data_IF_206880716189
#
_entry.id   IF_206880716189
#
_cell.length_a   1.000
_cell.length_b   1.000
_cell.length_c   1.000
_cell.angle_alpha   90.00
_cell.angle_beta   90.00
_cell.angle_gamma   90.00
#
_symmetry.space_group_name_H-M   'P 1'
#
loop_
_entity.id
_entity.type
_entity.pdbx_description
1 polymer ?
#
# COMPACT_ATOMS: atom_id res chain seq x y z
N UNK A 1 13.21 41.10 -44.04
CA UNK A 1 14.92 41.05 -42.98
C UNK A 1 15.04 40.60 -42.43
N UNK A 2 16.61 40.40 -41.76
CA UNK A 2 17.32 39.41 -40.93
C UNK A 2 16.61 40.19 -40.06
N UNK A 3 17.17 39.80 -38.71
CA UNK A 3 17.55 40.08 -37.44
C UNK A 3 17.64 38.65 -36.79
N UNK A 4 18.87 38.54 -35.67
CA UNK A 4 19.12 37.11 -34.73
C UNK A 4 19.32 37.77 -33.73
N UNK A 5 19.85 36.67 -32.71
CA UNK A 5 20.10 36.65 -31.24
C UNK A 5 19.20 36.61 -30.34
N UNK A 6 18.82 35.75 -29.50
CA UNK A 6 18.85 35.99 -28.14
C UNK A 6 18.51 35.96 -26.69
N UNK A 7 18.14 35.98 -25.73
CA UNK A 7 18.90 35.19 -24.51
C UNK A 7 17.81 35.19 -23.18
N UNK A 8 17.47 34.16 -22.52
CA UNK A 8 16.81 33.71 -21.92
C UNK A 8 17.20 34.46 -20.79
N UNK A 9 16.26 35.23 -19.68
CA UNK A 9 16.96 36.09 -18.77
C UNK A 9 15.84 35.01 -17.42
N UNK A 10 16.31 34.37 -16.51
CA UNK A 10 16.68 34.34 -15.06
C UNK A 10 17.60 35.19 -14.56
N UNK A 11 17.82 34.89 -12.73
CA UNK A 11 16.83 35.36 -12.03
C UNK A 11 16.59 36.47 -10.79
N UNK A 12 15.92 36.51 -9.90
CA UNK A 12 16.76 36.47 -8.65
C UNK A 12 15.54 37.97 -7.33
N UNK A 13 15.24 37.26 -6.42
CA UNK A 13 14.82 37.62 -5.27
C UNK A 13 15.05 39.11 -4.59
N UNK A 14 14.32 39.17 -3.59
CA UNK A 14 14.49 40.35 -2.37
C UNK A 14 15.36 39.87 -1.09
N UNK A 15 16.62 40.65 -0.74
CA UNK A 15 16.75 40.37 1.01
C UNK A 15 17.10 41.85 1.30
N UNK A 16 17.37 41.82 2.83
CA UNK A 16 17.07 41.42 4.14
C UNK A 16 16.20 42.11 5.31
N UNK A 17 16.85 42.92 6.09
CA UNK A 17 18.20 41.89 7.25
C UNK A 17 16.61 41.21 8.77
N UNK A 18 17.72 40.97 9.89
CA UNK A 18 16.52 40.16 11.14
C UNK A 18 16.58 41.09 12.15
N UNK A 19 15.49 40.85 13.27
CA UNK A 19 15.53 40.83 14.30
C UNK A 19 15.07 39.46 15.35
N UNK A 20 15.78 39.37 16.45
CA UNK A 20 15.14 38.42 16.80
C UNK A 20 14.93 38.79 18.74
N UNK A 21 13.94 37.89 19.59
CA UNK A 21 13.66 37.26 21.01
C UNK A 21 12.90 37.05 21.25
N UNK A 22 12.68 35.97 22.36
CA UNK A 22 11.99 35.50 23.32
C UNK A 22 10.70 35.56 23.51
N UNK A 23 9.97 34.69 23.23
CA UNK A 23 8.73 33.94 24.49
C UNK A 23 7.84 33.71 24.38
N UNK A 24 7.15 32.19 25.14
CA UNK A 24 6.06 31.58 24.82
C UNK A 24 5.81 31.84 26.33
N UNK A 25 4.71 31.17 26.89
CA UNK A 25 3.39 30.34 26.09
C UNK A 25 2.03 31.06 26.89
N UNK A 26 1.06 30.08 26.90
CA UNK A 26 0.11 29.49 25.89
C UNK A 26 -1.39 29.76 26.13
N UNK A 27 -2.63 29.23 25.38
CA UNK A 27 -3.66 28.83 26.09
C UNK A 27 -4.20 27.55 25.40
N UNK A 28 -4.43 26.76 26.19
CA UNK A 28 -5.42 25.42 25.70
C UNK A 28 -7.16 25.95 25.92
N UNK A 29 -8.13 24.88 25.61
CA UNK A 29 -9.14 24.44 25.84
C UNK A 29 -10.03 23.91 24.20
N UNK A 30 -9.89 22.51 24.39
CA UNK A 30 -11.04 21.88 23.39
C UNK A 30 -10.28 20.56 24.07
N UNK A 31 -10.86 20.05 25.00
CA UNK A 31 -10.35 18.44 25.64
C UNK A 31 -11.33 17.87 25.07
N UNK A 32 -11.68 16.82 24.03
CA UNK A 32 -12.64 15.81 23.75
C UNK A 32 -11.63 14.45 24.02
N UNK A 33 -12.17 14.50 25.48
CA UNK A 33 -11.38 13.39 26.13
C UNK A 33 -10.62 12.33 25.41
N UNK A 34 -9.58 12.70 26.01
CA UNK A 34 -8.45 11.50 26.17
C UNK A 34 -8.85 10.74 26.85
N UNK A 35 -9.09 9.30 26.68
CA UNK A 35 -9.40 8.09 27.63
C UNK A 35 -7.75 7.83 27.72
N UNK A 36 -7.12 8.27 28.61
CA UNK A 36 -5.41 8.06 28.95
C UNK A 36 -5.95 6.94 29.80
N UNK A 37 -5.76 5.55 28.98
CA UNK A 37 -5.76 4.13 29.98
C UNK A 37 -4.17 4.07 30.15
N UNK A 38 -3.49 5.11 31.58
CA UNK A 38 -2.07 5.30 31.99
C UNK A 38 -2.01 4.01 32.04
N UNK A 39 -0.87 3.19 30.72
CA UNK A 39 0.01 2.50 30.64
C UNK A 39 1.03 3.07 31.40
N UNK A 40 1.33 3.29 32.37
CA UNK A 40 2.28 3.04 33.34
C UNK A 40 2.89 1.81 33.38
N UNK A 41 3.49 1.32 32.52
CA UNK A 41 4.65 -0.07 32.30
C UNK A 41 5.91 0.91 32.88
N UNK A 42 6.29 0.11 34.20
CA UNK A 42 6.92 0.53 35.16
C UNK A 42 8.52 0.01 34.24
N UNK A 43 8.92 1.50 34.12
CA UNK A 43 10.65 0.92 33.51
C UNK A 43 11.01 -0.18 34.61
N UNK A 44 11.35 -1.62 34.05
CA UNK A 44 10.85 -2.76 34.37
C UNK A 44 11.16 -4.02 33.66
N UNK A 45 12.38 -4.05 32.90
CA UNK A 45 12.92 -5.20 32.48
C UNK A 45 12.05 -6.13 31.61
N UNK A 46 11.76 -5.49 30.52
CA UNK A 46 10.89 -6.79 29.89
C UNK A 46 11.31 -6.06 28.50
N UNK A 47 12.06 -6.78 27.40
CA UNK A 47 12.16 -6.36 25.97
C UNK A 47 11.01 -7.34 25.39
N UNK A 48 10.14 -5.80 25.32
CA UNK A 48 8.44 -6.61 24.43
C UNK A 48 8.97 -6.12 23.24
N UNK A 49 9.29 -7.58 22.60
CA UNK A 49 9.90 -8.04 21.28
C UNK A 49 8.11 -7.23 20.43
N UNK A 50 7.75 -6.83 19.75
CA UNK A 50 6.59 -6.54 18.93
C UNK A 50 7.01 -7.55 17.93
N UNK A 51 6.20 -8.50 18.20
CA UNK A 51 6.70 -9.65 17.36
C UNK A 51 5.71 -9.32 15.57
N UNK A 52 6.59 -9.30 14.92
CA UNK A 52 6.36 -8.95 13.62
C UNK A 52 5.41 -10.26 13.05
N UNK A 53 4.10 -9.93 12.66
CA UNK A 53 3.25 -10.87 12.45
C UNK A 53 3.10 -11.85 11.29
N UNK A 54 4.28 -11.14 10.59
CA UNK A 54 5.07 -12.22 9.15
C UNK A 54 6.57 -12.64 9.42
N UNK A 55 6.35 -13.91 10.47
CA UNK A 55 8.00 -14.38 10.69
C UNK A 55 7.63 -14.86 9.43
N UNK A 56 9.37 -15.19 9.11
CA UNK A 56 9.77 -15.62 7.98
C UNK A 56 9.16 -17.14 7.42
N UNK A 57 8.91 -18.03 8.61
CA UNK A 57 7.70 -19.52 8.31
C UNK A 57 6.57 -19.22 7.87
N UNK A 58 5.91 -18.45 8.36
CA UNK A 58 4.78 -18.17 8.17
C UNK A 58 4.26 -17.47 6.72
N UNK A 59 5.40 -16.61 6.23
CA UNK A 59 5.49 -16.05 4.81
C UNK A 59 5.62 -17.30 4.04
N UNK A 60 6.82 -17.90 4.34
CA UNK A 60 6.92 -19.63 3.90
C UNK A 60 5.77 -20.63 3.18
N UNK A 61 4.90 -20.52 4.65
CA UNK A 61 3.45 -21.50 4.38
C UNK A 61 2.75 -20.31 3.25
N UNK A 62 2.68 -19.18 3.33
CA UNK A 62 1.74 -18.48 2.66
C UNK A 62 2.31 -18.77 1.40
N UNK A 63 3.35 -18.36 0.77
CA UNK A 63 3.83 -18.97 -0.68
C UNK A 63 3.49 -20.18 -1.37
N UNK A 64 3.77 -21.23 -0.23
CA UNK A 64 3.17 -22.62 -1.14
C UNK A 64 2.15 -22.44 -0.72
N UNK A 65 1.14 -21.92 -0.25
CA UNK A 65 -0.54 -21.89 -0.28
C UNK A 65 -1.10 -20.99 -1.68
N UNK A 66 -0.54 -19.70 -1.64
CA UNK A 66 -1.06 -19.10 -2.86
C UNK A 66 -0.21 -20.15 -4.14
N UNK A 67 0.77 -21.07 -4.42
CA UNK A 67 1.55 -21.51 -5.46
C UNK A 67 0.50 -23.01 -5.66
N UNK A 68 -0.01 -23.42 -4.25
CA UNK A 68 -1.26 -24.67 -4.88
C UNK A 68 -2.35 -23.98 -5.51
N UNK A 69 -2.55 -22.87 -4.69
CA UNK A 69 -4.20 -22.21 -5.43
C UNK A 69 -4.30 -21.91 -6.86
N UNK A 70 -2.78 -21.36 -7.25
CA UNK A 70 -2.96 -21.45 -8.67
C UNK A 70 -2.77 -22.23 -8.95
N UNK A 71 -2.26 -23.77 -9.25
CA UNK A 71 -2.05 -25.00 -9.33
C UNK A 71 -3.66 -25.30 -10.11
N UNK A 72 -4.58 -25.36 -8.80
CA UNK A 72 -5.75 -25.36 -8.93
C UNK A 72 -6.68 -24.75 -9.22
N UNK A 73 -6.76 -23.41 -9.84
CA UNK A 73 -7.18 -22.34 -10.80
C UNK A 73 -6.91 -22.81 -12.11
N UNK A 74 -5.69 -22.83 -12.81
CA UNK A 74 -5.35 -23.83 -13.86
C UNK A 74 -6.39 -24.67 -14.32
N UNK A 75 -6.25 -25.85 -13.04
CA UNK A 75 -7.18 -27.42 -13.87
C UNK A 75 -8.28 -26.95 -13.90
N UNK A 76 -9.13 -26.33 -12.90
CA UNK A 76 -10.30 -25.76 -13.10
C UNK A 76 -10.85 -25.08 -14.21
N UNK A 77 -9.94 -24.13 -15.20
CA UNK A 77 -9.97 -23.55 -16.21
C UNK A 77 -9.56 -24.63 -17.32
N UNK A 78 -8.92 -25.54 -17.36
CA UNK A 78 -9.32 -26.43 -18.03
C UNK A 78 -10.38 -27.52 -17.86
N UNK A 79 -10.69 -27.78 -17.00
CA UNK A 79 -12.38 -28.77 -16.69
C UNK A 79 -12.70 -27.58 -17.08
N UNK A 80 -13.60 -26.63 -16.83
CA UNK A 80 -14.54 -25.70 -17.69
C UNK A 80 -14.29 -25.44 -19.39
N UNK A 81 -13.10 -25.31 -19.83
CA UNK A 81 -12.69 -25.24 -21.47
C UNK A 81 -13.09 -26.97 -21.76
N UNK A 82 -12.91 -27.92 -21.39
CA UNK A 82 -13.38 -29.38 -21.99
C UNK A 82 -14.72 -29.32 -21.64
N UNK A 83 -15.62 -29.07 -20.36
CA UNK A 83 -16.54 -28.78 -20.54
C UNK A 83 -17.70 -27.92 -21.61
N UNK A 84 -16.86 -26.74 -21.86
CA UNK A 84 -17.39 -25.94 -23.18
C UNK A 84 -17.28 -26.69 -23.96
N UNK A 85 -16.08 -27.65 -24.36
CA UNK A 85 -16.04 -28.31 -25.55
C UNK A 85 -17.10 -28.65 -25.81
N UNK A 86 -17.53 -30.06 -24.98
CA UNK A 86 -18.62 -31.12 -25.13
C UNK A 86 -19.90 -30.31 -25.20
N UNK A 87 -19.89 -29.02 -24.51
CA UNK A 87 -21.38 -28.70 -25.02
C UNK A 87 -21.30 -28.21 -26.59
N UNK A 88 -20.49 -27.40 -27.02
CA UNK A 88 -20.42 -27.36 -28.36
C UNK A 88 -20.60 -28.16 -29.24
N UNK A 89 -19.85 -29.35 -29.03
CA UNK A 89 -20.44 -30.92 -29.84
C UNK A 89 -21.85 -31.18 -30.06
N UNK A 90 -22.12 -31.41 -28.26
CA UNK A 90 -23.36 -31.60 -28.19
C UNK A 90 -24.64 -30.36 -29.00
N UNK A 91 -24.64 -29.40 -29.43
CA UNK A 91 -25.32 -28.23 -29.69
C UNK A 91 -24.84 -28.11 -31.24
N UNK A 92 -23.83 -28.65 -31.78
CA UNK A 92 -23.59 -28.74 -33.44
C UNK A 92 -24.16 -30.54 -33.61
N UNK A 93 -24.41 -31.38 -32.88
CA UNK A 93 -24.85 -32.87 -32.89
C UNK A 93 -26.69 -32.20 -33.02
N UNK A 94 -26.73 -31.71 -32.02
CA UNK A 94 -28.25 -31.28 -32.42
C UNK A 94 -29.14 -30.66 -33.66
N UNK A 95 -27.75 -29.86 -33.83
CA UNK A 95 -28.52 -28.18 -34.88
C UNK A 95 -28.50 -29.22 -36.33
N UNK A 96 -27.88 -30.42 -36.25
CA UNK A 96 -28.50 -31.11 -37.77
C UNK A 96 -29.54 -32.16 -37.33
N UNK A 97 -30.04 -32.22 -36.92
CA UNK A 97 -31.49 -33.29 -37.05
C UNK A 97 -32.60 -31.71 -37.27
#
# INVERSE_FOLDING_TARGET
GRKDSEDTPHPRRPQSPPSGRRGNPPTQEEQEEEDVVELVTTTGDRDVVDQDPFTSESAQILIGEIMGCNLELENLKKNINDFIQKNKNIIDVLGRV
#
